data_IF_452388290840
#
_entry.id   IF_452388290840
#
_cell.length_a   1.000
_cell.length_b   1.000
_cell.length_c   1.000
_cell.angle_alpha   90.00
_cell.angle_beta   90.00
_cell.angle_gamma   90.00
#
_symmetry.space_group_name_H-M   'P 1'
#
loop_
_entity.id
_entity.type
_entity.pdbx_description
1 polymer ?
#
# COMPACT_ATOMS: atom_id res chain seq x y z
N UNK A 1 -21.31 51.51 -33.84
CA UNK A 1 -22.47 52.68 -33.45
C UNK A 1 -23.24 50.84 -33.74
N UNK A 2 -24.30 50.11 -33.28
CA UNK A 2 -24.68 50.27 -31.92
C UNK A 2 -25.08 49.06 -31.41
N UNK A 3 -24.62 47.81 -30.74
CA UNK A 3 -25.38 47.31 -29.38
C UNK A 3 -26.61 47.38 -29.44
N UNK A 4 -27.53 45.70 -28.96
CA UNK A 4 -28.26 45.83 -27.96
C UNK A 4 -29.65 46.09 -28.88
N UNK A 5 -30.66 44.71 -28.02
CA UNK A 5 -31.13 44.22 -27.35
C UNK A 5 -32.19 43.11 -27.26
N UNK A 6 -31.72 42.00 -27.36
CA UNK A 6 -32.31 40.57 -26.74
C UNK A 6 -34.16 40.52 -27.62
N UNK A 7 -34.14 38.95 -27.74
CA UNK A 7 -35.16 38.84 -26.77
C UNK A 7 -34.66 36.96 -27.01
N UNK A 8 -34.83 36.14 -26.29
CA UNK A 8 -35.32 34.40 -26.19
C UNK A 8 -35.22 33.37 -26.94
N UNK A 9 -33.96 33.14 -26.45
CA UNK A 9 -33.71 31.72 -26.36
C UNK A 9 -33.29 31.23 -25.14
N UNK A 10 -34.02 31.01 -24.28
CA UNK A 10 -34.27 30.17 -23.06
C UNK A 10 -34.53 28.67 -23.04
N UNK A 11 -33.90 27.76 -23.40
CA UNK A 11 -33.99 26.63 -23.71
C UNK A 11 -33.13 25.91 -23.72
N UNK A 12 -32.61 25.19 -22.84
CA UNK A 12 -32.41 23.79 -22.83
C UNK A 12 -31.35 23.94 -21.16
N UNK A 13 -31.92 23.19 -20.52
CA UNK A 13 -32.11 21.80 -19.83
C UNK A 13 -31.21 21.54 -18.34
N UNK A 14 -31.43 21.57 -17.37
CA UNK A 14 -32.20 20.57 -17.03
C UNK A 14 -30.51 18.99 -16.42
N UNK A 15 -31.06 19.46 -15.12
CA UNK A 15 -30.11 18.53 -14.39
C UNK A 15 -29.49 17.34 -15.44
N UNK A 16 -28.03 17.32 -14.56
CA UNK A 16 -27.25 15.69 -14.98
C UNK A 16 -26.10 15.90 -13.70
N UNK A 17 -26.58 15.19 -13.05
CA UNK A 17 -25.13 14.81 -11.51
C UNK A 17 -24.40 14.31 -12.12
N UNK A 18 -23.83 14.27 -13.91
CA UNK A 18 -22.54 13.49 -14.09
C UNK A 18 -21.10 14.34 -13.32
N UNK A 19 -20.10 13.66 -13.21
CA UNK A 19 -18.64 13.72 -13.05
C UNK A 19 -18.24 14.74 -14.12
N UNK A 20 -17.98 15.95 -13.68
CA UNK A 20 -17.50 16.90 -14.94
C UNK A 20 -16.44 16.62 -15.12
N UNK A 21 -16.27 17.15 -16.43
CA UNK A 21 -14.65 17.03 -17.29
C UNK A 21 -13.49 17.01 -16.39
N UNK A 22 -13.57 18.11 -16.15
CA UNK A 22 -12.24 18.31 -14.99
C UNK A 22 -12.07 17.25 -14.00
N UNK A 23 -13.28 17.04 -13.51
CA UNK A 23 -12.88 15.86 -12.35
C UNK A 23 -12.53 14.22 -12.69
N UNK A 24 -13.11 14.44 -13.85
CA UNK A 24 -12.91 13.32 -14.67
C UNK A 24 -11.04 13.30 -15.09
N UNK A 25 -10.58 13.94 -15.89
CA UNK A 25 -9.34 14.44 -15.87
C UNK A 25 -8.37 14.15 -14.79
N UNK A 26 -8.73 14.83 -13.70
CA UNK A 26 -7.75 14.53 -12.74
C UNK A 26 -7.57 13.52 -12.26
N UNK A 27 -8.97 12.46 -12.36
CA UNK A 27 -9.02 11.22 -11.59
C UNK A 27 -7.95 10.14 -12.79
N UNK A 28 -8.28 10.74 -14.18
CA UNK A 28 -7.37 9.67 -15.13
C UNK A 28 -6.28 9.70 -14.60
N UNK A 29 -5.94 11.31 -13.87
CA UNK A 29 -3.94 11.35 -13.76
C UNK A 29 -3.89 10.48 -12.57
N UNK A 30 -4.43 11.12 -11.74
CA UNK A 30 -4.24 10.16 -10.79
C UNK A 30 -3.98 8.30 -10.49
N UNK A 31 -4.70 7.98 -11.73
CA UNK A 31 -5.11 6.06 -12.09
C UNK A 31 -3.83 5.96 -12.84
N UNK A 32 -3.62 6.96 -13.73
CA UNK A 32 -2.42 6.76 -14.42
C UNK A 32 -0.93 6.75 -13.31
N UNK A 33 -1.24 7.71 -12.62
CA UNK A 33 -0.11 7.77 -11.75
C UNK A 33 0.12 6.35 -10.63
N UNK A 34 -1.01 6.08 -10.19
CA UNK A 34 -0.93 5.26 -9.28
C UNK A 34 -1.08 4.13 -10.12
N UNK A 35 -0.89 3.43 -11.72
CA UNK A 35 -0.60 2.18 -12.12
C UNK A 35 1.03 2.54 -12.25
N UNK A 36 1.18 3.32 -12.78
CA UNK A 36 3.13 3.77 -13.27
C UNK A 36 4.21 2.93 -11.21
N UNK A 37 3.58 3.19 -10.27
CA UNK A 37 3.63 3.54 -8.74
C UNK A 37 3.34 1.69 -8.60
N UNK A 38 2.32 1.26 -8.75
CA UNK A 38 2.49 -0.06 -9.12
C UNK A 38 3.14 -1.34 -9.64
N UNK A 39 3.85 -0.85 -11.43
CA UNK A 39 4.41 -1.17 -12.05
C UNK A 39 5.81 -1.15 -11.55
N UNK A 40 6.24 0.09 -10.73
CA UNK A 40 7.93 0.18 -10.16
C UNK A 40 8.26 -0.58 -8.70
N UNK A 41 6.56 -0.80 -7.94
CA UNK A 41 7.05 -1.40 -6.73
C UNK A 41 6.95 -2.69 -7.33
N UNK A 42 6.33 -3.50 -8.34
CA UNK A 42 6.41 -4.39 -9.02
C UNK A 42 7.62 -4.72 -9.49
N UNK A 43 8.13 -4.03 -9.88
CA UNK A 43 10.01 -3.89 -10.21
C UNK A 43 10.89 -4.05 -9.23
N UNK A 44 11.06 -3.37 -8.25
CA UNK A 44 11.54 -3.73 -6.78
C UNK A 44 11.01 -4.69 -6.57
N UNK A 45 10.23 -5.05 -6.07
CA UNK A 45 9.62 -6.82 -5.13
C UNK A 45 10.15 -7.64 -6.18
N UNK A 46 9.95 -7.31 -7.41
CA UNK A 46 10.92 -9.00 -8.28
C UNK A 46 12.32 -9.04 -7.77
N UNK A 47 12.77 -7.99 -7.82
CA UNK A 47 14.64 -8.08 -7.27
C UNK A 47 14.51 -8.76 -6.02
N UNK A 48 13.61 -7.82 -4.97
CA UNK A 48 13.49 -8.49 -3.54
C UNK A 48 13.64 -9.77 -3.48
N UNK A 49 12.44 -10.28 -4.33
CA UNK A 49 12.54 -11.91 -4.24
C UNK A 49 13.03 -12.37 -5.30
N UNK A 50 13.92 -12.19 -6.16
CA UNK A 50 15.14 -12.98 -6.37
C UNK A 50 16.15 -13.18 -5.65
N UNK A 51 16.36 -12.28 -4.59
CA UNK A 51 17.41 -12.33 -3.67
C UNK A 51 16.61 -13.07 -2.58
N UNK A 52 15.26 -13.32 -2.15
CA UNK A 52 15.17 -14.68 -1.18
C UNK A 52 15.70 -15.94 -1.63
N UNK A 53 15.97 -16.78 -0.90
CA UNK A 53 17.31 -17.90 -1.21
C UNK A 53 18.22 -17.63 -1.49
N UNK A 54 18.93 -16.73 -1.39
CA UNK A 54 20.62 -16.25 -1.61
C UNK A 54 21.28 -16.53 -0.14
N UNK A 55 21.92 -16.53 0.04
CA UNK A 55 22.82 -16.01 1.28
C UNK A 55 22.62 -15.01 1.61
N UNK A 56 22.00 -13.95 0.79
CA UNK A 56 21.74 -12.53 1.47
C UNK A 56 20.34 -12.18 1.85
N UNK A 57 19.40 -13.59 2.02
CA UNK A 57 18.09 -13.58 3.16
C UNK A 57 18.07 -12.56 4.08
N UNK A 58 17.57 -11.74 4.21
CA UNK A 58 17.68 -11.36 5.57
C UNK A 58 16.28 -10.99 6.09
N UNK A 59 16.11 -11.06 7.32
CA UNK A 59 14.71 -10.48 7.94
C UNK A 59 14.23 -9.34 7.61
N UNK A 60 15.21 -8.38 7.50
CA UNK A 60 15.09 -7.05 6.88
C UNK A 60 14.24 -6.95 5.54
N UNK A 61 14.65 -7.26 4.36
CA UNK A 61 14.32 -7.57 3.49
C UNK A 61 13.19 -7.77 2.85
N UNK A 62 12.91 -9.23 3.76
CA UNK A 62 11.33 -9.88 4.05
C UNK A 62 10.04 -8.90 4.39
N UNK A 63 10.73 -8.13 5.62
CA UNK A 63 9.76 -7.36 6.26
C UNK A 63 9.67 -6.06 5.33
N UNK A 64 10.90 -5.53 4.75
CA UNK A 64 10.25 -4.30 3.41
C UNK A 64 9.77 -5.21 2.00
N UNK A 65 10.08 -6.06 1.64
CA UNK A 65 8.74 -7.02 0.79
C UNK A 65 7.53 -6.70 1.11
N UNK A 66 7.20 -7.04 2.64
CA UNK A 66 5.56 -7.18 2.91
C UNK A 66 5.50 -5.54 2.73
N UNK A 67 5.98 -5.21 3.70
CA UNK A 67 5.57 -3.35 3.22
C UNK A 67 4.91 -3.41 2.11
N UNK A 68 6.07 -3.46 0.98
CA UNK A 68 5.64 -2.93 -0.34
C UNK A 68 4.73 -3.35 -0.54
N UNK A 69 4.43 -5.42 -0.20
CA UNK A 69 2.98 -5.68 -1.07
C UNK A 69 2.02 -4.96 -0.75
N UNK A 70 2.04 -4.82 0.94
CA UNK A 70 0.64 -4.32 1.64
C UNK A 70 0.72 -2.80 0.88
N UNK A 71 1.49 -2.12 0.90
CA UNK A 71 1.35 -0.96 0.10
C UNK A 71 0.67 -1.02 -1.12
N UNK A 72 1.23 -2.05 -2.09
CA UNK A 72 0.78 -1.95 -3.80
C UNK A 72 -0.59 -2.53 -3.69
N UNK A 73 -0.73 -3.22 -2.61
CA UNK A 73 -2.10 -3.85 -2.49
C UNK A 73 -3.51 -2.38 -2.22
N UNK A 74 -3.06 -1.78 -1.49
CA UNK A 74 -3.63 -0.56 -0.94
C UNK A 74 -3.88 0.30 -2.30
N UNK A 75 -2.81 0.67 -2.97
CA UNK A 75 -2.83 1.24 -4.07
C UNK A 75 -3.59 1.13 -5.40
N UNK A 76 -3.75 -0.42 -5.54
CA UNK A 76 -4.49 -1.09 -6.79
C UNK A 76 -5.77 -1.02 -5.29
N UNK A 77 -6.13 -1.63 -4.52
CA UNK A 77 -7.81 -0.72 -4.25
C UNK A 77 -8.44 0.32 -4.78
N UNK A 78 -7.01 1.41 -4.33
CA UNK A 78 -7.77 2.83 -4.51
C UNK A 78 -7.61 2.94 -6.02
N UNK A 79 -6.93 2.57 -6.72
CA UNK A 79 -7.17 2.68 -8.38
C UNK A 79 -8.02 2.05 -9.31
N UNK A 80 -8.96 0.81 -7.96
CA UNK A 80 -10.28 0.51 -8.57
C UNK A 80 -11.21 1.05 -8.14
N UNK A 81 -11.41 1.24 -7.11
CA UNK A 81 -12.34 2.41 -6.92
C UNK A 81 -12.26 4.11 -7.79
N UNK A 82 -11.28 4.76 -8.19
CA UNK A 82 -11.21 5.47 -8.80
C UNK A 82 -11.77 5.06 -10.11
N UNK A 83 -10.98 4.04 -10.53
CA UNK A 83 -11.73 3.60 -12.22
C UNK A 83 -12.96 3.82 -12.33
N UNK A 84 -14.12 3.20 -10.83
CA UNK A 84 -15.21 2.72 -11.03
C UNK A 84 -15.81 3.98 -10.85
N UNK A 85 -15.39 5.16 -10.46
CA UNK A 85 -15.40 6.59 -10.38
C UNK A 85 -15.81 6.89 -11.97
N UNK A 86 -15.00 6.84 -12.64
CA UNK A 86 -14.41 7.42 -13.71
C UNK A 86 -15.49 6.92 -14.99
N UNK A 87 -15.54 5.26 -14.23
CA UNK A 87 -16.52 4.44 -15.56
C UNK A 87 -18.12 5.02 -15.52
N UNK A 88 -18.65 5.68 -14.16
CA UNK A 88 -20.10 6.53 -14.64
C UNK A 88 -19.90 7.58 -15.23
N UNK A 89 -19.07 7.91 -15.92
CA UNK A 89 -18.64 8.76 -17.13
C UNK A 89 -19.12 7.84 -18.48
N UNK A 90 -20.40 8.83 -18.92
CA UNK A 90 -20.58 8.12 -20.52
C UNK A 90 -20.28 9.02 -21.45
N UNK A 91 -19.63 9.91 -21.55
CA UNK A 91 -18.84 10.66 -22.44
C UNK A 91 -18.08 9.85 -23.38
N UNK A 92 -18.48 9.93 -24.82
CA UNK A 92 -17.90 9.11 -25.58
C UNK A 92 -16.71 9.22 -25.82
N UNK A 93 -15.85 10.58 -25.48
CA UNK A 93 -14.35 10.73 -25.49
C UNK A 93 -13.23 10.80 -24.38
N UNK A 94 -14.41 10.67 -24.03
CA UNK A 94 -13.36 10.13 -22.38
C UNK A 94 -13.32 8.17 -22.18
N UNK A 95 -14.74 8.02 -22.52
CA UNK A 95 -14.80 6.30 -22.65
C UNK A 95 -12.91 5.61 -23.44
N UNK A 96 -12.78 6.58 -24.11
CA UNK A 96 -11.03 6.09 -24.71
C UNK A 96 -9.85 6.04 -23.87
N UNK A 97 -9.87 7.06 -22.78
CA UNK A 97 -8.95 7.18 -21.63
C UNK A 97 -9.27 6.18 -21.01
N UNK A 98 -10.87 6.37 -20.44
CA UNK A 98 -11.30 5.25 -19.18
C UNK A 98 -10.55 3.70 -19.90
N UNK A 99 -10.86 3.23 -20.97
CA UNK A 99 -10.57 2.13 -21.64
C UNK A 99 -9.31 2.00 -21.89
N UNK A 100 -8.12 2.84 -22.39
CA UNK A 100 -6.50 3.14 -21.96
C UNK A 100 -6.45 2.72 -20.59
N UNK A 101 -6.86 3.19 -19.50
CA UNK A 101 -6.51 3.24 -18.09
C UNK A 101 -6.53 1.86 -18.14
N UNK A 102 -7.67 1.20 -18.00
CA UNK A 102 -8.20 -0.11 -18.03
C UNK A 102 -6.85 -1.10 -18.33
N UNK A 103 -6.65 -0.89 -19.39
CA UNK A 103 -6.09 -1.78 -20.46
C UNK A 103 -4.27 -1.55 -19.24
N UNK A 104 -4.33 -0.72 -18.92
CA UNK A 104 -2.77 -0.52 -18.56
C UNK A 104 -2.52 -0.68 -16.99
N UNK A 105 -3.76 -0.43 -16.28
CA UNK A 105 -4.22 -1.21 -14.90
C UNK A 105 -4.25 -2.76 -15.08
N UNK A 106 -5.06 -3.33 -16.00
CA UNK A 106 -4.95 -5.00 -15.80
C UNK A 106 -3.36 -6.00 -16.41
N UNK A 107 -2.45 -5.20 -16.91
CA UNK A 107 -1.19 -5.20 -17.43
C UNK A 107 -0.69 -5.34 -15.76
N UNK A 108 -0.57 -4.21 -15.58
CA UNK A 108 -0.03 -4.16 -14.47
C UNK A 108 -0.73 -4.93 -13.18
N UNK A 109 -1.38 -5.10 -12.81
CA UNK A 109 -1.89 -5.97 -12.02
C UNK A 109 -1.69 -7.44 -12.10
N UNK A 110 -1.64 -7.96 -13.35
CA UNK A 110 -1.08 -9.28 -14.39
C UNK A 110 0.41 -9.57 -13.78
N UNK A 111 1.08 -8.47 -14.02
CA UNK A 111 2.70 -8.52 -13.54
C UNK A 111 2.47 -8.59 -11.65
N UNK A 112 1.67 -7.84 -10.86
CA UNK A 112 2.05 -7.62 -9.55
C UNK A 112 1.27 -9.51 -8.67
N UNK A 113 0.30 -10.03 -9.58
CA UNK A 113 0.21 -11.39 -9.33
C UNK A 113 1.13 -12.24 -9.59
N UNK A 114 1.74 -12.22 -10.69
CA UNK A 114 2.61 -12.97 -10.98
C UNK A 114 3.74 -13.07 -9.65
N UNK A 115 4.12 -11.79 -9.05
CA UNK A 115 5.28 -11.47 -7.92
C UNK A 115 4.12 -11.96 -6.87
N UNK A 116 3.31 -11.54 -6.36
CA UNK A 116 2.29 -12.21 -5.32
C UNK A 116 2.86 -13.83 -5.47
N UNK A 117 2.65 -14.42 -6.09
CA UNK A 117 2.46 -16.45 -6.21
C UNK A 117 3.64 -16.38 -6.09
N UNK A 118 4.82 -15.97 -6.84
CA UNK A 118 6.25 -16.43 -6.69
C UNK A 118 6.84 -16.04 -4.62
N UNK A 119 6.51 -14.98 -4.07
CA UNK A 119 6.26 -14.97 -2.71
C UNK A 119 5.89 -15.76 -2.30
N UNK A 120 4.49 -16.11 -2.31
CA UNK A 120 3.67 -16.60 -1.74
C UNK A 120 4.07 -18.44 -1.82
N UNK A 121 4.56 -18.43 -2.84
CA UNK A 121 5.11 -20.06 -3.18
C UNK A 121 6.65 -20.53 -2.25
N UNK A 122 7.81 -19.37 -2.26
CA UNK A 122 8.65 -19.18 -1.44
C UNK A 122 8.07 -19.18 -0.11
N UNK A 123 7.48 -18.71 0.22
CA UNK A 123 7.66 -18.30 2.13
C UNK A 123 7.04 -19.84 2.29
N UNK A 124 5.72 -20.48 1.54
CA UNK A 124 5.67 -21.85 1.88
C UNK A 124 5.95 -22.92 1.78
N UNK A 125 7.10 -22.43 0.99
CA UNK A 125 8.49 -23.46 0.45
C UNK A 125 9.10 -23.29 1.99
N UNK A 126 9.68 -22.36 2.68
CA UNK A 126 10.36 -21.91 3.73
C UNK A 126 9.72 -22.60 4.36
N UNK A 127 8.74 -22.59 4.89
CA UNK A 127 7.51 -22.90 6.26
C UNK A 127 7.80 -24.71 6.20
N UNK A 128 7.84 -25.13 5.04
CA UNK A 128 7.40 -26.79 4.51
C UNK A 128 8.88 -27.17 5.02
N UNK A 129 10.24 -25.92 4.95
CA UNK A 129 11.05 -26.29 5.17
C UNK A 129 11.57 -26.74 6.92
N UNK A 130 11.71 -25.35 7.62
CA UNK A 130 11.23 -25.52 8.72
C UNK A 130 10.50 -26.19 9.45
N UNK A 131 9.38 -26.80 9.11
CA UNK A 131 8.50 -27.35 9.76
C UNK A 131 9.03 -28.97 9.56
N UNK A 132 9.83 -29.20 8.53
CA UNK A 132 10.53 -30.47 8.62
C UNK A 132 11.26 -30.64 9.13
N UNK A 133 12.43 -29.23 9.71
CA UNK A 133 13.61 -29.88 10.38
C UNK A 133 13.09 -29.91 11.72
N UNK A 134 12.20 -29.30 12.32
CA UNK A 134 11.36 -29.43 13.96
C UNK A 134 10.97 -31.36 13.57
N UNK A 135 10.26 -31.57 13.07
CA UNK A 135 10.33 -33.09 12.82
C UNK A 135 11.39 -33.90 13.52
N UNK A 136 12.58 -33.71 12.99
CA UNK A 136 13.66 -34.54 13.12
C UNK A 136 14.70 -34.47 14.15
N UNK A 137 13.81 -33.25 14.67
CA UNK A 137 14.34 -33.12 16.57
C UNK A 137 13.66 -34.07 17.21
N UNK A 138 12.25 -34.52 16.81
CA UNK A 138 11.55 -35.29 17.66
C UNK A 138 11.92 -36.37 17.66
N UNK A 139 12.86 -37.09 17.51
CA UNK A 139 13.55 -38.17 17.88
C UNK A 139 13.82 -38.36 19.26
N UNK A 140 13.49 -38.51 20.42
CA UNK A 140 14.79 -38.73 21.68
C UNK A 140 15.52 -39.83 21.60
N UNK A 141 16.90 -38.88 22.22
CA UNK A 141 17.74 -40.03 21.92
C UNK A 141 17.59 -41.08 23.06
N UNK A 142 16.74 -41.97 22.79
CA UNK A 142 17.01 -43.03 24.07
C UNK A 142 15.81 -44.13 23.69
N UNK A 143 15.48 -44.09 22.36
CA UNK A 143 15.02 -44.91 21.80
C UNK A 143 15.75 -46.77 21.73
N UNK A 144 17.11 -46.68 22.45
CA UNK A 144 17.58 -48.31 22.12
C UNK A 144 15.99 -48.80 22.24
N UNK A 145 16.17 -50.43 21.14
CA UNK A 145 15.33 -50.88 21.35
C UNK A 145 15.70 -52.24 22.64
N UNK A 146 15.33 -52.39 23.27
CA UNK A 146 15.34 -53.23 24.64
C UNK A 146 14.88 -54.27 23.87
N UNK A 147 15.48 -55.30 23.21
CA UNK A 147 14.83 -56.39 22.53
C UNK A 147 15.16 -57.41 24.33
N UNK A 148 14.08 -57.95 24.45
CA UNK A 148 13.46 -58.80 25.57
C UNK A 148 14.70 -60.21 25.50
N UNK A 149 15.56 -60.13 25.85
CA UNK A 149 16.05 -61.14 25.77
C UNK A 149 17.26 -62.22 27.23
N UNK A 150 15.84 -62.96 27.67
CA UNK A 150 16.30 -63.45 28.78
C UNK A 150 17.25 -63.69 28.99
N UNK A 151 18.43 -63.71 30.68
CA UNK A 151 19.04 -64.79 30.75
C UNK A 151 19.46 -64.37 31.99
N UNK A 152 19.82 -65.19 33.36
CA UNK A 152 20.02 -65.19 34.55
C UNK A 152 21.58 -64.90 34.51
N UNK A 153 22.18 -63.79 35.49
CA UNK A 153 23.58 -64.57 36.66
C UNK A 153 23.33 -63.66 37.45
N UNK A 154 23.13 -64.23 38.79
CA UNK A 154 23.91 -63.92 40.16
C UNK A 154 24.53 -62.89 40.30
N UNK A 155 24.36 -62.08 41.27
CA UNK A 155 25.13 -61.43 42.21
C UNK A 155 26.50 -60.34 42.39
N UNK A 156 26.35 -59.05 42.73
CA UNK A 156 27.32 -58.71 43.53
C UNK A 156 26.60 -57.69 44.56
N UNK A 157 26.21 -57.50 45.21
CA UNK A 157 26.62 -55.75 46.26
C UNK A 157 27.49 -54.62 45.95
N UNK A 158 26.80 -53.62 45.68
CA UNK A 158 27.71 -52.50 46.18
C UNK A 158 27.05 -51.35 46.30
N UNK A 159 27.43 -50.08 47.00
CA UNK A 159 26.20 -49.44 48.37
C UNK A 159 26.90 -48.06 47.74
N UNK A 160 26.45 -47.22 46.70
CA UNK A 160 27.07 -45.85 46.66
C UNK A 160 26.31 -45.28 45.44
N UNK A 161 25.04 -44.92 45.15
CA UNK A 161 24.83 -44.24 44.00
C UNK A 161 24.17 -43.12 44.42
N UNK A 162 23.17 -42.94 45.44
CA UNK A 162 22.76 -41.81 45.83
C UNK A 162 22.46 -40.15 45.80
N UNK A 163 23.74 -39.90 45.22
CA UNK A 163 24.38 -38.72 44.82
C UNK A 163 24.51 -38.54 43.16
N UNK A 164 24.41 -38.97 42.60
CA UNK A 164 24.65 -39.01 41.27
C UNK A 164 23.59 -38.61 40.46
N UNK A 165 22.85 -39.66 40.97
CA UNK A 165 21.16 -39.37 40.76
C UNK A 165 20.65 -37.71 40.17
N UNK A 166 20.96 -37.10 41.77
CA UNK A 166 20.11 -36.10 41.91
C UNK A 166 21.14 -35.05 40.77
N UNK A 167 22.41 -34.87 40.49
CA UNK A 167 23.16 -34.22 39.58
C UNK A 167 22.91 -34.26 38.25
N UNK A 168 22.59 -35.61 37.48
CA UNK A 168 21.99 -35.82 36.61
C UNK A 168 20.32 -35.20 36.02
N UNK A 169 19.86 -35.12 37.41
CA UNK A 169 18.44 -34.63 36.92
C UNK A 169 18.18 -33.48 36.84
N UNK A 170 19.13 -32.87 38.09
CA UNK A 170 19.16 -31.01 37.64
C UNK A 170 19.63 -30.34 36.72
N UNK A 171 20.87 -31.16 35.75
CA UNK A 171 20.91 -30.82 34.61
C UNK A 171 19.91 -31.00 33.27
N UNK A 172 19.52 -32.33 33.63
CA UNK A 172 18.23 -32.57 33.00
C UNK A 172 17.08 -31.45 32.67
N UNK A 173 16.87 -30.94 34.05
CA UNK A 173 15.45 -29.99 34.46
C UNK A 173 16.39 -28.59 33.36
N UNK A 174 17.60 -28.52 33.83
CA UNK A 174 17.68 -27.23 33.29
C UNK A 174 17.83 -27.13 32.00
N UNK A 175 18.46 -28.24 30.57
CA UNK A 175 18.48 -28.15 29.78
C UNK A 175 16.79 -28.63 28.90
N UNK A 176 16.32 -29.30 29.94
CA UNK A 176 14.99 -29.64 29.21
C UNK A 176 14.09 -28.00 29.11
N UNK A 177 14.03 -27.65 30.16
CA UNK A 177 13.54 -25.56 30.06
C UNK A 177 14.65 -24.95 29.37
N UNK A 178 15.28 -24.59 29.30
CA UNK A 178 16.00 -24.48 27.52
C UNK A 178 15.72 -24.75 26.47
N UNK A 179 14.86 -26.31 25.98
CA UNK A 179 14.81 -26.85 24.77
C UNK A 179 13.25 -26.56 24.84
N UNK A 180 12.55 -26.57 25.84
CA UNK A 180 11.30 -25.80 25.72
C UNK A 180 11.01 -24.49 25.60
N UNK A 181 12.25 -23.25 26.19
CA UNK A 181 11.84 -21.78 25.75
C UNK A 181 12.30 -21.73 23.99
N UNK A 182 13.38 -22.61 23.71
CA UNK A 182 13.69 -22.76 22.26
C UNK A 182 12.73 -23.05 21.26
N UNK A 183 11.78 -24.16 21.74
CA UNK A 183 10.87 -24.64 21.07
C UNK A 183 9.70 -23.48 20.79
N UNK A 184 9.36 -22.90 21.98
CA UNK A 184 8.72 -22.05 21.96
C UNK A 184 8.35 -20.80 21.07
N UNK A 185 10.26 -20.22 21.10
CA UNK A 185 10.18 -19.36 20.15
C UNK A 185 10.07 -19.60 18.81
N UNK A 186 10.50 -21.04 18.73
CA UNK A 186 10.51 -21.58 16.87
C UNK A 186 9.04 -21.77 16.49
N UNK A 187 8.07 -22.01 17.26
CA UNK A 187 6.43 -21.87 17.38
C UNK A 187 5.82 -20.61 16.90
N UNK A 188 6.45 -19.36 17.33
CA UNK A 188 6.13 -18.22 17.61
C UNK A 188 6.31 -17.90 16.11
N UNK A 189 7.60 -17.59 15.86
CA UNK A 189 8.32 -17.66 14.50
C UNK A 189 7.81 -18.39 13.39
N UNK A 190 7.33 -19.60 13.61
CA UNK A 190 6.52 -20.31 12.28
C UNK A 190 5.05 -19.95 12.13
N UNK A 191 4.53 -19.58 13.09
CA UNK A 191 2.65 -18.75 13.49
C UNK A 191 3.17 -17.25 13.04
N UNK A 192 4.15 -16.51 13.40
CA UNK A 192 4.21 -15.59 12.30
C UNK A 192 4.17 -15.66 10.81
N UNK A 193 5.16 -16.59 10.43
CA UNK A 193 4.94 -17.17 8.77
C UNK A 193 3.96 -17.29 8.29
N UNK A 194 3.06 -18.08 9.11
CA UNK A 194 1.77 -18.59 9.00
C UNK A 194 1.06 -17.57 8.66
N UNK A 195 0.56 -16.28 9.72
CA UNK A 195 0.02 -15.30 9.15
C UNK A 195 -0.02 -14.25 8.22
N UNK A 196 1.53 -14.30 7.63
CA UNK A 196 2.01 -13.49 6.37
C UNK A 196 1.51 -14.39 5.26
N UNK A 197 1.92 -15.69 5.04
CA UNK A 197 1.14 -16.24 4.06
C UNK A 197 -0.56 -16.38 4.06
N UNK A 198 -1.46 -16.28 5.19
CA UNK A 198 -2.74 -16.33 5.02
C UNK A 198 -2.86 -14.33 4.06
N UNK A 199 -2.27 -13.65 4.66
CA UNK A 199 -2.21 -12.07 4.34
C UNK A 199 -2.33 -11.93 3.08
N UNK A 200 -0.81 -12.68 2.79
CA UNK A 200 -1.09 -13.05 1.01
C UNK A 200 -1.90 -13.58 0.20
N UNK A 201 -2.21 -14.67 0.68
CA UNK A 201 -3.58 -15.73 0.16
C UNK A 201 -4.43 -14.77 -0.31
N UNK A 202 -5.27 -14.24 0.57
CA UNK A 202 -6.37 -12.89 0.55
C UNK A 202 -6.13 -12.26 -0.04
N UNK A 203 -4.76 -11.20 0.00
CA UNK A 203 -4.24 -10.36 -1.17
C UNK A 203 -4.21 -10.56 -3.00
N UNK A 204 -3.76 -12.28 -2.75
CA UNK A 204 -4.05 -12.58 -4.27
C UNK A 204 -5.66 -12.79 -4.75
N UNK A 205 -6.54 -13.32 -3.93
CA UNK A 205 -7.98 -13.54 -4.07
C UNK A 205 -8.26 -11.92 -4.56
N UNK A 206 -8.31 -10.82 -3.38
CA UNK A 206 -8.83 -9.61 -3.14
C UNK A 206 -8.72 -8.79 -4.92
N UNK A 207 -6.81 -9.29 -5.24
CA UNK A 207 -6.40 -8.81 -6.56
C UNK A 207 -7.07 -9.58 -7.82
N UNK A 208 -7.19 -10.80 -7.66
CA UNK A 208 -7.88 -11.75 -8.80
C UNK A 208 -9.16 -10.83 -9.00
N UNK A 209 -9.96 -10.97 -8.07
CA UNK A 209 -11.61 -10.31 -7.79
C UNK A 209 -11.37 -8.79 -8.98
N UNK A 210 -10.39 -8.00 -8.37
CA UNK A 210 -10.67 -6.61 -9.06
C UNK A 210 -10.32 -6.90 -10.97
N UNK A 211 -8.84 -8.23 -10.99
CA UNK A 211 -8.77 -8.53 -12.46
C UNK A 211 -9.84 -9.13 -13.37
N UNK A 212 -10.76 -9.77 -12.29
CA UNK A 212 -12.04 -10.59 -13.12
C UNK A 212 -12.86 -9.46 -13.73
N UNK A 213 -13.60 -7.91 -12.98
CA UNK A 213 -13.81 -6.79 -12.93
C UNK A 213 -13.46 -6.09 -14.38
N UNK A 214 -12.35 -5.95 -13.92
CA UNK A 214 -11.20 -5.39 -15.16
C UNK A 214 -11.51 -6.14 -16.65
N UNK A 215 -11.55 -7.20 -16.57
CA UNK A 215 -11.50 -8.32 -17.51
C UNK A 215 -12.91 -7.87 -18.41
N UNK A 216 -13.92 -7.84 -17.69
CA UNK A 216 -15.47 -7.31 -18.11
C UNK A 216 -15.45 -5.91 -19.25
N UNK A 217 -14.99 -5.24 -18.44
CA UNK A 217 -14.39 -4.04 -19.33
C UNK A 217 -13.39 -3.70 -20.29
N UNK A 218 -12.54 -4.57 -20.45
CA UNK A 218 -11.65 -5.02 -21.36
C UNK A 218 -12.22 -5.44 -22.59
N UNK A 219 -13.36 -6.75 -22.45
CA UNK A 219 -13.60 -7.32 -23.58
C UNK A 219 -14.63 -6.64 -24.84
N UNK A 220 -15.17 -5.47 -24.28
CA UNK A 220 -15.36 -4.85 -25.43
C UNK A 220 -14.68 -4.03 -26.30
N UNK A 221 -13.62 -4.23 -26.37
CA UNK A 221 -12.73 -3.75 -27.12
C UNK A 221 -11.54 -4.30 -27.78
N UNK A 222 -11.54 -3.87 -29.20
CA UNK A 222 -10.67 -4.37 -30.01
C UNK A 222 -9.59 -2.99 -30.42
N UNK A 223 -9.06 -2.50 -29.91
CA UNK A 223 -7.84 -1.48 -30.58
C UNK A 223 -6.61 -1.82 -29.72
N UNK A 224 -5.68 -1.59 -30.22
CA UNK A 224 -4.20 -1.71 -29.81
C UNK A 224 -4.03 -0.02 -29.14
N UNK A 225 -3.79 0.02 -28.19
CA UNK A 225 -3.17 0.87 -27.05
C UNK A 225 -1.81 1.31 -26.91
N UNK A 226 -1.02 2.09 -27.38
CA UNK A 226 0.11 2.52 -26.99
C UNK A 226 0.09 3.05 -25.85
N UNK A 227 1.13 2.43 -25.33
CA UNK A 227 1.65 2.71 -23.26
C UNK A 227 1.81 4.07 -23.22
N UNK A 228 1.51 4.54 -21.70
CA UNK A 228 2.03 5.56 -21.16
C UNK A 228 3.02 5.84 -21.29
N UNK A 229 4.27 5.53 -22.38
CA UNK A 229 5.39 5.94 -22.26
C UNK A 229 5.31 7.83 -22.60
N UNK A 230 4.56 8.24 -23.14
CA UNK A 230 4.09 9.86 -23.92
C UNK A 230 3.48 10.69 -22.49
N UNK A 231 3.18 10.08 -21.41
CA UNK A 231 2.26 10.76 -20.42
C UNK A 231 2.90 11.44 -18.88
N UNK A 232 4.08 10.74 -19.12
CA UNK A 232 5.77 11.39 -18.49
C UNK A 232 6.00 12.37 -18.52
N UNK A 233 5.64 12.89 -19.56
CA UNK A 233 6.25 14.41 -19.60
C UNK A 233 5.29 15.28 -19.56
N UNK A 234 4.20 15.55 -19.94
CA UNK A 234 2.63 15.77 -19.50
C UNK A 234 2.67 16.05 -17.95
N UNK A 235 2.92 14.95 -17.28
CA UNK A 235 2.71 14.69 -15.80
C UNK A 235 3.75 15.54 -15.00
N UNK A 236 4.98 15.22 -15.27
CA UNK A 236 5.86 16.03 -14.86
C UNK A 236 5.58 18.14 -14.94
N UNK A 237 4.52 18.18 -15.86
CA UNK A 237 3.97 19.76 -16.41
C UNK A 237 3.12 20.41 -15.04
N UNK A 238 2.19 19.00 -14.57
CA UNK A 238 0.58 19.38 -13.91
C UNK A 238 1.22 19.54 -12.94
N UNK A 239 2.06 18.72 -11.94
CA UNK A 239 2.24 18.68 -10.51
C UNK A 239 2.84 19.80 -10.32
N UNK A 240 3.79 20.80 -11.32
CA UNK A 240 4.93 21.74 -11.26
C UNK A 240 3.65 23.15 -11.25
N UNK A 241 2.58 23.10 -12.09
CA UNK A 241 1.82 24.14 -12.41
C UNK A 241 0.97 24.40 -11.06
N UNK A 242 0.38 22.81 -10.19
CA UNK A 242 -0.57 22.85 -9.28
C UNK A 242 0.26 23.28 -7.94
N UNK A 243 1.79 23.18 -7.73
CA UNK A 243 2.34 23.57 -6.44
C UNK A 243 2.55 25.27 -7.26
N UNK A 244 2.43 25.97 -8.37
CA UNK A 244 2.77 26.95 -8.22
C UNK A 244 1.24 27.83 -8.28
N UNK A 245 0.30 27.15 -8.57
CA UNK A 245 -1.21 27.89 -8.82
C UNK A 245 -1.42 27.94 -6.97
N UNK A 246 -1.26 26.61 -6.07
CA UNK A 246 -1.24 26.90 -4.35
C UNK A 246 0.33 28.40 -3.82
N UNK A 247 1.11 28.93 -4.64
CA UNK A 247 1.78 29.39 -4.46
C UNK A 247 1.26 31.35 -4.66
N UNK A 248 0.55 30.77 -5.71
CA UNK A 248 -0.30 32.09 -6.16
C UNK A 248 -1.20 32.81 -5.37
N UNK A 249 -1.86 31.22 -5.13
CA UNK A 249 -2.69 31.47 -4.04
C UNK A 249 -2.75 32.41 -2.40
N UNK A 250 -1.30 31.41 -2.48
CA UNK A 250 -1.08 32.01 -0.99
C UNK A 250 -1.03 33.86 -1.23
N UNK A 251 0.22 33.90 -1.81
CA UNK A 251 0.63 35.67 -2.56
C UNK A 251 -0.28 36.27 -2.94
N UNK A 252 -1.33 36.31 -3.67
CA UNK A 252 -2.54 36.57 -3.51
C UNK A 252 -3.20 37.18 -1.86
N UNK A 253 -3.51 36.54 -1.42
CA UNK A 253 -3.71 36.55 0.21
C UNK A 253 -3.23 37.09 0.53
N UNK A 254 -2.19 37.27 0.80
CA UNK A 254 -0.86 37.89 1.76
C UNK A 254 -1.13 40.22 1.09
N UNK A 255 -1.26 40.22 -0.23
CA UNK A 255 -1.25 41.22 -0.98
C UNK A 255 -2.78 42.12 -0.73
N UNK A 256 -4.04 40.77 -0.29
CA UNK A 256 -5.59 41.50 0.15
C UNK A 256 -5.58 42.27 1.66
N UNK A 257 -4.20 41.46 2.09
CA UNK A 257 -4.19 41.57 3.63
C UNK A 257 -3.96 42.63 3.87
N UNK A 258 -2.73 43.00 2.90
CA UNK A 258 -1.51 44.65 3.11
C UNK A 258 -3.28 46.13 2.18
N UNK A 259 -3.75 45.63 1.20
CA UNK A 259 -4.46 46.50 0.24
C UNK A 259 -5.77 47.03 1.32
N UNK A 260 -6.28 45.79 2.34
CA UNK A 260 -7.14 46.06 3.54
C UNK A 260 -6.61 47.09 4.30
N UNK A 261 -5.17 46.67 4.91
CA UNK A 261 -4.72 47.58 6.36
C UNK A 261 -4.41 49.03 6.00
N UNK A 262 -4.16 49.22 4.20
CA UNK A 262 -4.14 50.65 3.68
C UNK A 262 -5.40 51.01 3.79
N UNK A 263 -6.22 50.41 3.31
CA UNK A 263 -7.83 51.44 3.59
C UNK A 263 -8.24 51.38 4.57
N UNK A 264 -7.72 50.35 5.51
CA UNK A 264 -8.47 51.05 6.76
C UNK A 264 -8.01 51.98 7.41
N UNK A 265 -6.80 52.32 7.21
CA UNK A 265 -5.84 53.54 7.89
C UNK A 265 -5.86 54.70 6.99
N UNK A 266 -6.33 54.65 5.71
CA UNK A 266 -6.92 55.89 5.10
C UNK A 266 -8.67 56.35 5.60
N UNK A 267 -9.53 55.51 5.82
CA UNK A 267 -10.42 55.43 6.55
C UNK A 267 -10.28 56.35 7.91
N UNK A 268 -9.52 55.46 8.59
CA UNK A 268 -8.77 56.28 9.98
C UNK A 268 -8.68 57.70 9.99
N UNK A 269 -7.40 57.84 8.97
CA UNK A 269 -7.34 59.39 8.77
C UNK A 269 -8.22 60.81 8.03
N UNK A 270 -9.24 60.27 7.74
CA UNK A 270 -10.73 61.09 7.25
C UNK A 270 -10.97 60.84 8.51
N UNK A 271 -11.48 59.69 8.99
CA UNK A 271 -12.35 60.39 10.38
C UNK A 271 -11.52 61.21 11.47
N UNK A 272 -9.97 61.16 11.66
CA UNK A 272 -9.70 62.23 12.40
C UNK A 272 -10.23 63.65 11.76
N UNK A 273 -9.73 63.81 10.59
CA UNK A 273 -9.55 65.11 10.03
C UNK A 273 -11.00 65.64 10.32
N UNK A 274 -12.07 64.59 10.31
CA UNK A 274 -13.15 65.48 10.28
C UNK A 274 -13.82 65.93 11.99
N UNK A 275 -13.10 64.86 13.04
CA UNK A 275 -12.90 64.86 14.44
C UNK A 275 -12.01 66.67 14.96
N UNK A 276 -11.16 66.79 14.01
CA UNK A 276 -10.77 67.96 14.38
C UNK A 276 -11.08 69.32 13.94
N UNK A 277 -11.92 69.08 12.68
CA UNK A 277 -12.12 69.97 11.88
C UNK A 277 -13.99 70.52 12.97
N UNK A 278 -14.30 69.81 13.23
CA UNK A 278 -15.35 69.56 14.37
C UNK A 278 -15.12 70.68 15.93
N UNK A 279 -13.79 70.13 16.27
CA UNK A 279 -13.68 70.30 17.52
C UNK A 279 -12.86 72.15 17.31
N UNK A 280 -11.93 72.51 15.97
CA UNK A 280 -11.76 73.59 15.93
C UNK A 280 -13.17 74.39 15.80
N UNK A 281 -14.17 74.04 15.25
CA UNK A 281 -15.47 75.17 14.95
C UNK A 281 -16.34 74.91 16.04
N UNK A 282 -16.15 73.69 16.75
CA UNK A 282 -16.93 74.00 18.17
C UNK A 282 -15.79 75.17 19.09
N UNK A 283 -14.78 75.40 19.14
CA UNK A 283 -13.86 76.29 20.12
C UNK A 283 -13.53 77.25 19.71
N UNK A 284 -13.89 77.92 18.44
CA UNK A 284 -13.87 79.30 17.68
C UNK A 284 -15.21 79.77 17.90
#
# INVERSE_FOLDING_TARGET
MDLQHMENGGGLGGGGGGLSEIDFQRLAQIIATSILKVQQNVSTMQRMVSQLNTPQDSPELKKQLHQLMTYTNQLVNDTNNQINEVDKCKERHLKIQRDRLVDEFTAALTSFQAVQRKTADIEKSALRQARGDNYNIARPPGSSRTGTGSSNSSASQDNGSFFEDNFFNRKSNQQQQQTQIQEQADLQALEEQEQVIRELENNIVGVNEIYKKLGALVYEQGLTVDSIESQVEQTSIFVSQGTENLRKASSYRNKVRKKKLIMVGILSAVLLAIILILVFQLKN
#
